data_IF_972888731527
#
_entry.id   IF_972888731527
#
_cell.length_a   1.000
_cell.length_b   1.000
_cell.length_c   1.000
_cell.angle_alpha   90.00
_cell.angle_beta   90.00
_cell.angle_gamma   90.00
#
_symmetry.space_group_name_H-M   'P 1'
#
loop_
_entity.id
_entity.type
_entity.pdbx_description
1 polymer ?
#
# COMPACT_ATOMS: atom_id res chain seq x y z
N UNK A 1 19.54 14.03 -42.89
CA UNK A 1 20.03 12.80 -43.27
C UNK A 1 20.57 12.02 -42.28
N UNK A 2 21.45 12.18 -41.47
CA UNK A 2 21.99 11.79 -40.02
C UNK A 2 20.92 11.72 -38.86
N UNK A 3 20.16 12.90 -39.01
CA UNK A 3 19.15 13.35 -38.00
C UNK A 3 17.83 12.68 -37.61
N UNK A 4 17.29 11.99 -38.93
CA UNK A 4 16.48 11.35 -38.66
C UNK A 4 16.51 9.77 -38.60
N UNK A 5 17.62 9.56 -38.81
CA UNK A 5 17.82 7.89 -38.79
C UNK A 5 17.97 7.63 -36.90
N UNK A 6 18.18 8.45 -36.38
CA UNK A 6 18.15 8.44 -34.84
C UNK A 6 16.89 8.65 -34.20
N UNK A 7 16.10 9.43 -34.59
CA UNK A 7 14.75 9.27 -34.04
C UNK A 7 14.27 8.53 -34.40
N UNK A 8 14.26 7.55 -35.79
CA UNK A 8 13.68 6.44 -35.89
C UNK A 8 14.18 4.87 -35.56
N UNK A 9 15.55 5.28 -34.60
CA UNK A 9 16.08 4.03 -34.05
C UNK A 9 15.24 4.55 -32.24
N UNK A 10 15.03 5.34 -32.00
CA UNK A 10 14.40 5.19 -30.81
C UNK A 10 12.97 5.63 -30.72
N UNK A 11 12.57 5.60 -31.72
CA UNK A 11 10.98 5.43 -32.37
C UNK A 11 10.56 3.50 -31.98
N UNK A 12 11.56 2.80 -32.80
CA UNK A 12 11.82 1.54 -33.02
C UNK A 12 12.13 1.00 -32.05
N UNK A 13 13.13 1.52 -31.48
CA UNK A 13 13.10 1.32 -29.97
C UNK A 13 12.80 1.39 -28.78
N UNK A 14 11.58 2.90 -28.63
CA UNK A 14 10.61 2.38 -27.83
C UNK A 14 9.03 1.60 -27.89
N UNK A 15 9.20 1.25 -29.60
CA UNK A 15 7.60 0.66 -29.85
C UNK A 15 8.32 -0.95 -29.52
N UNK A 16 9.61 -1.46 -29.58
CA UNK A 16 10.14 -2.43 -28.88
C UNK A 16 9.82 -2.78 -27.41
N UNK A 17 10.21 -1.57 -26.79
CA UNK A 17 10.28 -1.95 -25.44
C UNK A 17 8.63 -1.93 -25.07
N UNK A 18 8.11 -1.14 -25.28
CA UNK A 18 6.38 -1.57 -25.03
C UNK A 18 5.60 -2.66 -25.71
N UNK A 19 6.42 -3.33 -26.66
CA UNK A 19 5.92 -5.18 -26.82
C UNK A 19 6.82 -5.40 -25.84
N UNK A 20 7.84 -5.24 -25.14
CA UNK A 20 8.27 -6.49 -24.28
C UNK A 20 7.17 -6.21 -23.01
N UNK A 21 6.83 -5.08 -22.53
CA UNK A 21 6.14 -5.14 -21.47
C UNK A 21 5.23 -6.15 -21.29
N UNK A 22 4.50 -6.37 -22.10
CA UNK A 22 3.15 -7.07 -22.32
C UNK A 22 3.13 -7.98 -21.81
N UNK A 23 4.08 -8.79 -21.46
CA UNK A 23 4.56 -10.19 -20.27
C UNK A 23 4.69 -10.33 -19.30
N UNK A 24 4.63 -9.20 -18.10
CA UNK A 24 4.01 -9.49 -16.76
C UNK A 24 2.91 -10.39 -16.54
N UNK A 25 3.08 -11.57 -16.48
CA UNK A 25 2.53 -12.57 -16.04
C UNK A 25 2.15 -12.48 -14.85
N UNK A 26 0.80 -11.89 -14.12
CA UNK A 26 0.45 -11.94 -13.13
C UNK A 26 0.69 -13.23 -12.01
N UNK A 27 1.67 -12.78 -10.66
CA UNK A 27 1.76 -13.92 -9.84
C UNK A 27 0.12 -13.80 -9.20
N UNK A 28 0.24 -14.72 -8.31
CA UNK A 28 -1.13 -15.11 -7.68
C UNK A 28 0.21 -15.06 -5.84
N UNK A 29 -0.90 -14.50 -4.87
CA UNK A 29 -0.28 -13.64 -3.52
C UNK A 29 -1.31 -14.52 -2.86
N UNK A 30 -1.15 -15.38 -1.75
CA UNK A 30 -1.91 -15.87 -0.81
C UNK A 30 -1.82 -14.52 0.49
N UNK A 31 -3.16 -14.18 0.43
CA UNK A 31 -4.07 -13.12 1.85
C UNK A 31 -4.67 -13.48 2.29
N UNK A 32 -4.25 -13.05 3.88
CA UNK A 32 -5.42 -14.07 4.65
C UNK A 32 -6.36 -13.11 4.78
N UNK A 33 -7.96 -13.33 4.81
CA UNK A 33 -9.03 -12.61 4.79
C UNK A 33 -9.18 -11.81 5.70
N UNK A 34 -9.82 -10.45 6.18
CA UNK A 34 -10.21 -9.69 7.30
C UNK A 34 -10.84 -10.70 8.05
N UNK A 35 -10.93 -10.34 9.42
CA UNK A 35 -11.66 -10.94 10.51
C UNK A 35 -12.81 -10.39 10.99
N UNK A 36 -12.90 -9.05 10.59
CA UNK A 36 -14.05 -8.45 11.58
C UNK A 36 -14.80 -8.20 10.35
N UNK A 37 -16.49 -8.10 10.73
CA UNK A 37 -17.62 -8.00 10.35
C UNK A 37 -18.24 -7.12 10.45
N UNK A 38 -19.40 -6.50 9.97
CA UNK A 38 -20.31 -4.99 10.30
C UNK A 38 -21.41 -6.06 10.34
N UNK A 39 -22.52 -6.25 11.46
CA UNK A 39 -23.41 -6.30 11.53
C UNK A 39 -24.79 -6.42 10.66
N UNK A 40 -25.24 -6.72 9.66
CA UNK A 40 -26.29 -6.16 8.35
C UNK A 40 -26.05 -5.62 7.50
N UNK A 41 -24.51 -5.96 7.31
CA UNK A 41 -23.80 -5.62 6.54
C UNK A 41 -23.52 -6.99 5.15
N UNK A 42 -22.88 -7.24 4.27
CA UNK A 42 -22.27 -7.99 3.53
C UNK A 42 -20.39 -8.18 3.42
N UNK A 43 -20.18 -9.34 3.84
CA UNK A 43 -18.66 -9.62 4.18
C UNK A 43 -18.14 -10.44 3.00
N UNK A 44 -17.23 -10.26 2.72
CA UNK A 44 -16.26 -10.94 1.82
C UNK A 44 -15.25 -12.06 2.89
N UNK A 45 -15.36 -13.26 2.95
CA UNK A 45 -14.43 -14.20 3.43
C UNK A 45 -13.67 -14.56 2.16
N UNK A 46 -12.27 -14.04 2.81
CA UNK A 46 -11.17 -14.21 1.76
C UNK A 46 -10.58 -16.09 1.79
N UNK A 47 -10.46 -16.69 0.92
CA UNK A 47 -9.71 -17.86 0.61
C UNK A 47 -9.17 -17.94 -0.69
N UNK A 48 -7.80 -17.91 -0.30
CA UNK A 48 -6.76 -18.01 -1.46
C UNK A 48 -6.15 -18.69 -0.96
N UNK A 49 -6.11 -20.32 -2.12
CA UNK A 49 -4.44 -20.56 -2.13
C UNK A 49 -3.79 -21.03 -3.48
N UNK A 50 -2.26 -20.65 -3.50
CA UNK A 50 -1.71 -20.65 -4.64
C UNK A 50 -1.12 -21.64 -5.14
N UNK A 51 -0.93 -22.17 -6.14
CA UNK A 51 -0.12 -23.44 -6.64
C UNK A 51 1.01 -23.12 -6.69
N UNK A 52 2.10 -24.06 -6.32
CA UNK A 52 3.16 -23.76 -5.86
C UNK A 52 4.42 -23.40 -7.13
N UNK A 53 3.59 -23.89 -8.25
CA UNK A 53 4.25 -23.95 -9.63
C UNK A 53 2.52 -23.30 -10.75
N UNK A 54 2.49 -22.17 -11.06
CA UNK A 54 1.44 -21.35 -12.09
C UNK A 54 1.45 -22.33 -13.26
N UNK A 55 2.10 -22.58 -13.80
CA UNK A 55 1.91 -23.35 -15.29
C UNK A 55 1.71 -24.64 -15.23
N UNK A 56 1.74 -25.27 -14.21
CA UNK A 56 1.23 -26.86 -14.52
C UNK A 56 -0.74 -26.25 -14.38
N UNK A 57 -1.17 -27.28 -15.11
CA UNK A 57 -2.66 -27.29 -15.32
C UNK A 57 -3.36 -28.19 -13.93
N UNK A 58 -4.61 -27.70 -13.63
CA UNK A 58 -5.02 -28.25 -12.51
C UNK A 58 -6.60 -27.75 -12.74
N UNK A 59 -7.43 -28.79 -11.91
CA UNK A 59 -8.85 -28.69 -12.09
C UNK A 59 -9.13 -28.45 -9.87
N UNK A 60 -9.76 -27.80 -9.55
CA UNK A 60 -10.03 -28.20 -7.71
C UNK A 60 -11.68 -27.39 -7.69
N UNK A 61 -12.18 -28.04 -6.66
CA UNK A 61 -13.47 -28.23 -6.39
C UNK A 61 -12.92 -27.63 -4.56
N UNK A 62 -13.88 -26.93 -4.43
CA UNK A 62 -14.15 -26.04 -2.97
C UNK A 62 -15.11 -26.66 -1.95
N UNK A 63 -14.98 -26.74 -0.63
CA UNK A 63 -16.08 -26.66 0.44
C UNK A 63 -15.36 -26.03 1.04
N UNK A 64 -16.66 -25.33 2.05
CA UNK A 64 -16.43 -24.59 3.26
C UNK A 64 -17.30 -25.53 4.33
N UNK A 65 -16.62 -25.25 5.39
CA UNK A 65 -17.23 -25.63 6.69
C UNK A 65 -17.53 -24.21 7.22
N UNK A 66 -17.93 -24.16 8.23
CA UNK A 66 -18.29 -23.78 9.40
C UNK A 66 -18.15 -23.65 10.98
N UNK A 67 -17.80 -23.21 12.18
CA UNK A 67 -18.02 -24.05 13.54
C UNK A 67 -18.27 -22.24 14.61
N UNK A 68 -19.51 -22.81 14.97
CA UNK A 68 -19.49 -21.57 15.71
C UNK A 68 -18.86 -21.44 16.87
N UNK A 69 -18.80 -20.06 17.51
CA UNK A 69 -18.12 -20.23 18.76
C UNK A 69 -18.55 -20.65 19.76
N UNK A 70 -17.72 -21.49 20.39
CA UNK A 70 -18.31 -22.47 21.40
C UNK A 70 -18.82 -23.97 21.11
N UNK A 71 -18.42 -23.75 20.03
CA UNK A 71 -19.05 -25.24 19.68
C UNK A 71 -17.80 -26.39 19.29
N UNK A 72 -17.71 -27.79 18.87
CA UNK A 72 -16.66 -28.65 18.86
C UNK A 72 -16.35 -28.54 17.50
N UNK A 73 -17.36 -29.22 16.63
CA UNK A 73 -17.98 -29.42 15.17
C UNK A 73 -17.80 -28.29 14.41
N UNK A 74 -17.53 -29.00 13.19
CA UNK A 74 -16.82 -28.31 11.87
C UNK A 74 -18.79 -28.61 10.82
N UNK A 75 -19.10 -27.98 10.13
CA UNK A 75 -20.76 -28.05 9.61
C UNK A 75 -20.31 -27.89 8.45
N UNK A 76 -20.32 -28.31 7.14
CA UNK A 76 -20.29 -28.13 5.89
C UNK A 76 -21.32 -27.10 5.41
N UNK A 77 -20.64 -26.10 4.70
CA UNK A 77 -21.57 -24.91 4.41
C UNK A 77 -22.03 -24.35 2.87
N UNK A 78 -20.93 -24.77 2.10
CA UNK A 78 -21.34 -24.13 0.79
C UNK A 78 -20.16 -25.73 0.11
N UNK A 79 -20.15 -25.67 -1.05
CA UNK A 79 -19.63 -26.47 -2.11
C UNK A 79 -19.51 -25.54 -3.37
N UNK A 80 -18.63 -25.80 -4.07
CA UNK A 80 -18.17 -25.20 -5.64
C UNK A 80 -17.51 -26.27 -6.54
N UNK A 81 -18.23 -26.68 -7.41
CA UNK A 81 -17.59 -27.78 -8.24
C UNK A 81 -17.68 -27.10 -9.87
N UNK A 82 -17.64 -28.19 -10.76
CA UNK A 82 -18.01 -27.81 -11.85
C UNK A 82 -19.51 -27.08 -12.88
N UNK A 83 -20.25 -27.75 -11.85
CA UNK A 83 -21.87 -28.07 -11.87
C UNK A 83 -22.16 -27.00 -10.93
N UNK A 84 -21.19 -26.44 -10.48
CA UNK A 84 -21.98 -24.79 -9.56
C UNK A 84 -21.74 -24.47 -8.84
N UNK A 85 -22.06 -23.52 -7.81
CA UNK A 85 -22.46 -23.28 -6.10
C UNK A 85 -23.36 -24.19 -5.86
N UNK A 86 -23.64 -24.97 -4.43
CA UNK A 86 -24.83 -25.68 -3.52
C UNK A 86 -24.29 -25.01 -2.44
N UNK A 87 -25.20 -24.73 -1.61
CA UNK A 87 -25.64 -25.07 -0.34
C UNK A 87 -25.93 -25.51 0.57
N UNK A 88 -25.16 -25.97 1.48
CA UNK A 88 -25.27 -27.16 2.55
C UNK A 88 -26.03 -27.50 3.54
N UNK A 89 -26.76 -25.72 3.75
CA UNK A 89 -26.99 -25.85 5.05
C UNK A 89 -28.12 -24.30 5.18
N UNK A 90 -28.80 -25.18 5.49
CA UNK A 90 -29.89 -23.77 5.87
C UNK A 90 -30.17 -22.32 5.91
N UNK A 91 -28.76 -22.50 7.30
CA UNK A 91 -28.82 -20.86 8.14
C UNK A 91 -28.34 -20.32 6.70
N UNK A 92 -27.49 -20.71 5.87
CA UNK A 92 -26.64 -19.88 5.01
C UNK A 92 -27.15 -19.77 3.35
N UNK A 93 -28.73 -20.61 3.33
CA UNK A 93 -29.34 -20.18 2.37
C UNK A 93 -29.87 -19.39 2.01
N UNK A 94 -29.53 -18.97 0.77
CA UNK A 94 -29.91 -17.50 -0.13
C UNK A 94 -28.81 -16.12 0.53
N UNK A 95 -27.88 -16.69 1.54
CA UNK A 95 -27.22 -15.67 2.05
C UNK A 95 -25.20 -15.69 1.70
N UNK A 96 -25.08 -17.05 0.80
CA UNK A 96 -23.71 -17.19 0.38
C UNK A 96 -23.92 -17.12 -1.38
N UNK A 97 -22.48 -15.99 -1.88
CA UNK A 97 -22.35 -16.45 -3.08
C UNK A 97 -20.90 -16.31 -3.17
N UNK A 98 -20.87 -16.57 -4.85
CA UNK A 98 -19.09 -17.34 -5.04
C UNK A 98 -18.75 -15.78 -5.54
N UNK A 99 -17.67 -15.40 -5.06
CA UNK A 99 -17.07 -14.45 -5.25
C UNK A 99 -15.15 -14.71 -5.65
N UNK A 100 -14.92 -16.03 -5.78
CA UNK A 100 -13.82 -16.99 -6.67
C UNK A 100 -13.78 -16.63 -7.86
N UNK A 101 -12.71 -17.19 -8.12
CA UNK A 101 -12.15 -17.69 -9.83
C UNK A 101 -13.29 -18.24 -10.40
N UNK A 102 -13.97 -17.31 -11.46
CA UNK A 102 -15.34 -17.90 -12.52
C UNK A 102 -15.02 -18.62 -13.75
N UNK A 103 -14.09 -18.46 -13.94
CA UNK A 103 -13.68 -18.55 -15.94
C UNK A 103 -12.57 -19.58 -15.73
N UNK A 104 -12.18 -20.43 -14.39
CA UNK A 104 -11.12 -21.46 -14.86
C UNK A 104 -11.64 -22.45 -13.65
N UNK A 105 -11.71 -23.89 -14.03
CA UNK A 105 -11.35 -25.29 -13.92
C UNK A 105 -10.22 -25.14 -12.42
N UNK A 106 -9.13 -24.46 -12.83
CA UNK A 106 -7.91 -23.86 -11.83
C UNK A 106 -8.48 -23.10 -10.74
N UNK A 107 -9.02 -23.36 -9.69
CA UNK A 107 -9.41 -22.41 -8.63
C UNK A 107 -8.28 -22.43 -7.45
N UNK A 108 -8.09 -20.91 -7.58
CA UNK A 108 -6.87 -20.41 -6.82
C UNK A 108 -7.53 -19.37 -5.39
N UNK A 109 -8.49 -18.27 -6.31
CA UNK A 109 -9.92 -17.77 -5.48
C UNK A 109 -10.33 -18.50 -5.23
N UNK A 110 -10.69 -18.89 -3.74
CA UNK A 110 -11.59 -19.58 -3.19
C UNK A 110 -12.58 -18.60 -2.43
N UNK A 111 -12.77 -17.63 -2.88
CA UNK A 111 -13.30 -16.35 -1.65
C UNK A 111 -15.32 -16.35 -1.57
N UNK A 112 -15.69 -16.48 -1.03
CA UNK A 112 -17.46 -16.77 -0.77
C UNK A 112 -17.89 -15.08 -0.20
N UNK A 113 -18.89 -14.79 -0.57
CA UNK A 113 -19.28 -13.61 -0.16
C UNK A 113 -21.06 -13.96 0.65
N UNK A 114 -20.76 -12.96 1.76
CA UNK A 114 -21.87 -13.22 3.22
C UNK A 114 -22.55 -12.26 2.88
N UNK A 115 -24.19 -12.29 2.80
CA UNK A 115 -24.98 -11.17 3.08
C UNK A 115 -25.41 -11.08 4.64
N UNK A 116 -25.93 -9.83 4.62
CA UNK A 116 -26.34 -9.64 6.00
C UNK A 116 -26.09 -10.44 6.94
N UNK A 117 -24.33 -9.97 7.31
CA UNK A 117 -24.10 -10.66 8.65
C UNK A 117 -24.89 -10.31 10.00
N UNK A 118 -24.68 -11.54 10.84
CA UNK A 118 -25.37 -11.30 11.97
C UNK A 118 -24.55 -12.12 12.86
N UNK A 119 -25.14 -11.25 14.02
CA UNK A 119 -23.93 -12.32 15.38
C UNK A 119 -23.97 -13.81 15.43
N UNK A 120 -24.81 -14.51 14.74
CA UNK A 120 -24.89 -16.16 15.00
C UNK A 120 -23.28 -16.76 14.37
N UNK A 121 -23.09 -15.49 13.29
CA UNK A 121 -22.10 -16.23 12.10
C UNK A 121 -20.74 -16.06 12.76
N UNK A 122 -20.41 -15.79 13.83
CA UNK A 122 -19.48 -15.45 14.51
C UNK A 122 -18.61 -16.77 14.72
N UNK A 123 -18.17 -17.01 14.53
CA UNK A 123 -16.78 -17.92 14.53
C UNK A 123 -15.86 -18.54 13.30
N UNK A 124 -15.72 -19.61 13.83
CA UNK A 124 -14.27 -20.19 12.32
C UNK A 124 -14.94 -21.00 11.56
N UNK A 125 -14.26 -20.47 10.16
CA UNK A 125 -14.63 -20.88 8.82
C UNK A 125 -13.29 -21.62 8.27
N UNK A 126 -13.75 -22.59 7.48
CA UNK A 126 -12.81 -23.41 7.03
C UNK A 126 -12.75 -23.66 5.86
N UNK A 127 -11.77 -23.44 4.65
CA UNK A 127 -12.21 -23.71 3.48
C UNK A 127 -11.12 -24.60 2.82
N UNK A 128 -11.65 -25.94 2.34
CA UNK A 128 -10.72 -26.67 1.75
C UNK A 128 -11.13 -26.64 0.00
N UNK A 129 -9.57 -26.91 -0.44
CA UNK A 129 -9.51 -26.90 -1.84
C UNK A 129 -9.09 -28.58 -2.03
N UNK A 130 -9.96 -29.14 -2.69
CA UNK A 130 -9.28 -30.16 -3.33
C UNK A 130 -9.14 -30.18 -4.87
N UNK A 131 -7.56 -30.00 -4.99
CA UNK A 131 -7.18 -29.65 -6.10
C UNK A 131 -6.31 -31.34 -6.59
N UNK A 132 -6.61 -31.40 -8.01
CA UNK A 132 -6.21 -32.45 -9.12
C UNK A 132 -4.86 -31.73 -10.16
N UNK A 133 -3.67 -31.84 -9.83
CA UNK A 133 -3.01 -31.15 -10.84
C UNK A 133 -2.86 -32.36 -11.82
N UNK A 134 -2.56 -31.81 -13.46
CA UNK A 134 -2.20 -32.52 -14.85
C UNK A 134 -0.97 -32.28 -14.75
N UNK A 135 0.20 -33.44 -14.42
CA UNK A 135 1.37 -33.21 -15.24
C UNK A 135 1.13 -34.29 -16.74
N UNK A 136 2.30 -34.29 -17.40
CA UNK A 136 2.64 -34.81 -18.59
C UNK A 136 2.21 -36.45 -18.28
N UNK A 137 2.75 -37.05 -17.35
CA UNK A 137 3.06 -38.45 -17.20
C UNK A 137 1.77 -39.12 -16.09
N UNK A 138 1.38 -38.31 -15.11
CA UNK A 138 0.77 -38.64 -14.30
C UNK A 138 -0.07 -37.71 -13.73
N UNK A 139 -1.32 -38.07 -12.89
CA UNK A 139 -1.89 -37.11 -11.85
C UNK A 139 -1.65 -37.02 -10.53
N UNK A 140 -2.08 -35.63 -9.53
CA UNK A 140 -1.38 -35.72 -8.13
C UNK A 140 -2.59 -34.52 -7.50
N UNK A 141 -3.71 -35.46 -6.69
CA UNK A 141 -4.23 -34.72 -5.75
C UNK A 141 -4.01 -34.42 -4.84
N UNK A 142 -4.39 -33.00 -4.58
CA UNK A 142 -3.80 -32.36 -2.76
C UNK A 142 -5.20 -31.44 -2.27
N UNK A 143 -4.64 -32.02 -1.28
CA UNK A 143 -5.91 -31.05 -0.13
C UNK A 143 -5.20 -30.07 0.73
N UNK A 144 -5.63 -28.79 0.73
CA UNK A 144 -5.27 -27.64 1.26
C UNK A 144 -6.48 -27.25 1.99
N UNK A 145 -6.11 -26.88 3.17
CA UNK A 145 -6.94 -26.35 4.39
C UNK A 145 -6.61 -24.27 4.61
N UNK A 146 -7.57 -23.71 4.33
CA UNK A 146 -7.27 -22.66 4.97
C UNK A 146 -8.42 -21.84 6.37
N UNK A 147 -8.11 -21.32 7.40
CA UNK A 147 -8.76 -21.48 8.34
C UNK A 147 -9.49 -19.68 8.53
N UNK A 148 -10.22 -18.87 8.50
CA UNK A 148 -10.57 -17.76 9.00
C UNK A 148 -11.42 -17.83 10.00
N UNK A 149 -11.01 -16.76 11.02
CA UNK A 149 -11.73 -16.42 12.23
C UNK A 149 -12.60 -15.20 11.99
N UNK A 150 -13.85 -15.37 12.18
CA UNK A 150 -14.98 -14.46 11.89
C UNK A 150 -14.99 -14.02 13.09
N UNK A 151 -15.38 -12.66 13.30
CA UNK A 151 -15.99 -11.55 14.48
C UNK A 151 -16.64 -10.86 14.11
N UNK A 152 -17.99 -10.49 14.44
CA UNK A 152 -18.99 -9.75 14.14
C UNK A 152 -19.23 -8.49 15.13
N UNK A 153 -18.92 -7.51 14.56
CA UNK A 153 -19.09 -5.99 14.81
C UNK A 153 -20.57 -5.14 15.29
N UNK A 154 -20.76 -4.52 15.92
CA UNK A 154 -21.47 -3.34 16.22
C UNK A 154 -21.10 -2.66 14.64
N UNK A 155 -20.09 -2.25 14.63
CA UNK A 155 -19.96 -0.87 14.35
C UNK A 155 -18.55 -1.05 13.51
N UNK A 156 -18.13 -0.87 12.46
CA UNK A 156 -16.92 -1.02 11.59
C UNK A 156 -15.46 -0.18 12.93
N UNK A 157 -14.57 -0.85 13.43
CA UNK A 157 -13.56 -0.31 13.60
C UNK A 157 -12.34 -0.04 12.60
N UNK A 158 -11.66 1.06 12.98
CA UNK A 158 -10.32 1.47 11.95
C UNK A 158 -9.33 0.82 12.68
N UNK A 159 -8.39 -0.02 11.84
CA UNK A 159 -7.49 -0.73 12.41
C UNK A 159 -6.35 0.31 12.86
N UNK A 160 -5.78 -0.15 14.42
CA UNK A 160 -4.59 -0.08 15.03
C UNK A 160 -3.42 1.12 14.00
N UNK A 161 -2.99 0.25 13.27
CA UNK A 161 -1.90 0.21 12.50
C UNK A 161 -2.17 1.84 11.91
N UNK A 162 -3.50 1.70 10.85
CA UNK A 162 -3.90 2.92 10.09
C UNK A 162 -3.55 4.54 11.46
N UNK A 163 -4.06 3.89 12.95
CA UNK A 163 -4.56 5.14 13.63
C UNK A 163 -3.22 5.67 13.76
N UNK A 164 -1.74 4.43 13.97
CA UNK A 164 -1.07 4.74 14.43
C UNK A 164 -0.18 5.91 13.68
N UNK A 165 0.00 4.84 12.85
CA UNK A 165 0.52 5.52 11.30
C UNK A 165 0.39 6.94 10.79
N UNK A 166 -0.99 7.54 11.18
CA UNK A 166 -1.46 8.54 10.73
C UNK A 166 -1.14 9.82 12.14
N UNK A 167 -1.38 9.67 13.13
CA UNK A 167 -0.12 9.95 14.08
C UNK A 167 1.34 10.38 14.15
N UNK A 168 2.01 9.24 13.84
CA UNK A 168 2.90 9.66 13.87
C UNK A 168 3.46 10.22 12.90
N UNK A 169 2.65 10.06 11.37
CA UNK A 169 3.53 10.94 10.23
C UNK A 169 3.01 12.72 11.04
N UNK A 170 1.64 13.02 11.38
CA UNK A 170 1.74 14.34 11.96
C UNK A 170 2.86 15.22 12.94
N UNK A 171 3.38 13.83 13.93
CA UNK A 171 4.51 13.98 15.12
C UNK A 171 5.75 14.01 14.11
N UNK A 172 5.75 13.64 12.96
CA UNK A 172 7.23 13.77 12.40
C UNK A 172 7.03 15.00 11.48
N UNK A 173 6.19 15.31 10.91
CA UNK A 173 6.11 16.39 10.49
C UNK A 173 5.80 18.36 10.98
N UNK A 174 5.85 17.80 12.22
CA UNK A 174 5.56 18.78 12.82
C UNK A 174 7.24 18.88 14.03
N UNK A 175 7.82 17.67 14.25
CA UNK A 175 8.99 17.56 14.41
C UNK A 175 10.00 18.53 13.44
N UNK A 176 10.01 18.07 12.48
CA UNK A 176 10.64 18.75 11.18
C UNK A 176 10.42 20.14 11.35
N UNK A 177 9.06 20.51 11.33
CA UNK A 177 9.25 21.89 10.80
C UNK A 177 9.53 22.74 11.86
N UNK A 178 9.70 21.99 13.40
CA UNK A 178 10.24 23.11 14.54
C UNK A 178 11.46 22.76 14.04
N UNK A 179 12.26 21.88 14.08
CA UNK A 179 13.73 21.39 13.31
C UNK A 179 13.95 22.93 12.90
N UNK A 180 13.37 22.75 11.58
CA UNK A 180 13.80 23.83 10.65
C UNK A 180 13.91 25.44 10.66
N UNK A 181 12.47 25.12 11.97
CA UNK A 181 12.04 26.92 12.48
C UNK A 181 13.02 27.02 13.28
N UNK A 182 14.03 26.18 13.79
CA UNK A 182 15.07 26.63 15.08
C UNK A 182 16.05 26.55 14.38
N UNK A 183 16.49 25.94 13.07
CA UNK A 183 17.90 26.45 12.55
C UNK A 183 17.68 27.71 11.90
N UNK A 184 16.53 27.78 11.28
CA UNK A 184 16.20 29.32 10.32
C UNK A 184 16.40 30.64 11.17
N UNK A 185 15.92 30.59 12.40
CA UNK A 185 15.92 31.89 13.25
C UNK A 185 17.33 31.70 13.93
N UNK A 186 17.85 30.38 14.28
CA UNK A 186 19.51 30.37 14.58
C UNK A 186 20.28 31.08 13.84
N UNK A 187 20.76 30.84 12.18
CA UNK A 187 21.47 30.82 11.00
C UNK A 187 20.94 32.67 11.01
N UNK A 188 19.49 33.21 10.93
CA UNK A 188 19.10 34.40 11.02
C UNK A 188 19.90 35.40 11.93
N UNK A 189 20.00 34.79 13.20
CA UNK A 189 20.15 35.47 14.15
C UNK A 189 21.78 35.74 13.98
N UNK A 190 22.43 34.97 13.62
CA UNK A 190 24.01 34.58 13.42
C UNK A 190 24.40 35.64 12.36
N UNK A 191 23.92 35.42 11.16
CA UNK A 191 23.97 36.24 10.12
C UNK A 191 23.68 37.80 10.45
N UNK A 192 22.48 37.95 11.17
CA UNK A 192 22.43 39.61 10.98
C UNK A 192 23.29 39.82 11.89
N UNK A 193 23.53 39.34 13.25
CA UNK A 193 24.50 39.73 14.02
C UNK A 193 26.19 40.32 12.82
N UNK A 194 26.48 38.81 12.44
CA UNK A 194 27.75 39.17 11.06
C UNK A 194 27.16 40.53 10.23
N UNK A 195 26.35 40.52 10.30
CA UNK A 195 26.09 42.39 8.88
C UNK A 195 26.04 43.18 9.96
N UNK A 196 25.71 42.96 10.57
CA UNK A 196 25.64 44.43 11.31
C UNK A 196 26.81 44.79 11.68
N UNK A 197 27.72 43.85 12.29
CA UNK A 197 29.76 44.22 12.22
C UNK A 197 30.03 44.86 10.68
N UNK A 198 29.52 43.95 9.73
CA UNK A 198 30.14 44.37 8.34
C UNK A 198 29.78 45.68 8.22
N UNK A 199 28.55 46.30 7.91
CA UNK A 199 28.10 47.71 8.14
C UNK A 199 28.98 48.00 8.67
N UNK A 200 29.16 48.09 9.93
CA UNK A 200 30.16 49.08 11.02
C UNK A 200 31.11 49.30 10.47
N UNK A 201 31.83 48.40 10.00
CA UNK A 201 33.02 48.36 9.48
C UNK A 201 32.98 49.13 7.94
N UNK A 202 32.08 49.06 7.20
CA UNK A 202 32.24 49.78 5.56
C UNK A 202 31.41 51.44 5.99
N UNK A 203 30.83 51.58 7.16
CA UNK A 203 30.45 53.25 7.51
C UNK A 203 32.05 53.28 8.41
N UNK A 204 32.69 52.78 9.21
CA UNK A 204 34.11 53.34 10.11
C UNK A 204 35.05 53.58 8.37
N UNK A 205 35.19 52.88 7.46
CA UNK A 205 36.01 53.04 6.33
C UNK A 205 35.49 54.23 5.38
N UNK A 206 33.98 54.62 5.18
CA UNK A 206 33.94 55.86 4.73
C UNK A 206 34.01 56.71 5.23
N UNK A 207 33.59 57.32 6.76
CA UNK A 207 33.89 58.02 7.25
C UNK A 207 35.63 58.72 7.64
N UNK A 208 36.10 57.52 7.38
CA UNK A 208 37.88 58.05 7.35
C UNK A 208 38.51 58.63 5.68
N UNK A 209 37.62 57.85 5.02
CA UNK A 209 38.37 58.37 3.88
C UNK A 209 37.54 60.03 3.98
N UNK A 210 35.90 60.27 4.35
CA UNK A 210 35.92 61.48 4.04
C UNK A 210 36.47 62.37 5.00
N UNK A 211 36.94 62.05 6.01
CA UNK A 211 38.03 62.70 7.03
C UNK A 211 39.58 62.86 6.54
N UNK A 212 40.02 62.06 5.13
CA UNK A 212 41.29 62.21 5.06
C UNK A 212 41.20 63.31 3.65
N UNK A 213 39.92 63.26 2.82
CA UNK A 213 39.45 64.46 2.18
C UNK A 213 39.07 65.77 2.39
N UNK A 214 38.79 65.79 3.65
CA UNK A 214 38.27 67.02 4.71
C UNK A 214 40.09 67.72 4.70
N UNK A 215 41.28 66.61 5.27
CA UNK A 215 42.40 67.40 5.55
C UNK A 215 43.40 67.56 4.48
N UNK A 216 42.77 67.21 3.39
CA UNK A 216 43.79 67.87 1.94
C UNK A 216 43.30 68.95 1.91
N UNK A 217 42.02 69.64 1.63
CA UNK A 217 41.41 70.94 1.44
C UNK A 217 41.85 72.00 2.99
N UNK A 218 42.23 71.46 4.25
CA UNK A 218 42.01 72.09 5.08
C UNK A 218 44.10 72.58 5.08
N UNK A 219 44.77 72.27 4.70
CA UNK A 219 46.28 72.56 4.26
C UNK A 219 46.32 73.57 3.15
N UNK A 220 45.71 74.00 2.61
CA UNK A 220 45.89 75.01 1.25
C UNK A 220 45.01 76.47 1.48
N UNK A 221 45.79 77.35 2.68
CA UNK A 221 45.65 78.56 2.57
C UNK A 221 47.28 79.20 3.40
N UNK A 222 47.89 79.44 1.90
CA UNK A 222 49.04 80.37 1.71
C UNK A 222 48.76 81.71 2.21
N UNK A 223 49.20 82.47 3.01
CA UNK A 223 49.51 83.62 3.26
C UNK A 223 50.69 84.02 2.66
N UNK A 224 50.27 84.98 1.27
CA UNK A 224 51.27 85.24 0.25
C UNK A 224 51.96 86.82 0.63
N UNK A 225 53.07 86.92 1.12
CA UNK A 225 53.59 88.63 1.33
C UNK A 225 55.21 87.83 0.12
#
# INVERSE_FOLDING_TARGET
MFTDMAAFHLLVLTLLCTLFVYRCHGACAEVASDTEAVAGQGFKLGCISCKRRSEVDGSAYVEWYFKPKGESGFVHIYTYNEDGATIEHDQFADRLDWNGSKRSHDIQDASIYLFNVTFNDTGTYRCYFYRTLFYENYEYSTTVDKLVHLSVVAKASRGTASIVSEVMMYVSIIGLQVWLLIEMIYCYRKIAAAGEEALREAANAEYLAIASESKDNCAGVQVGE
#
